data_IF_739740023488
#
_entry.id   IF_739740023488
#
_cell.length_a   1.000
_cell.length_b   1.000
_cell.length_c   1.000
_cell.angle_alpha   90.00
_cell.angle_beta   90.00
_cell.angle_gamma   90.00
#
_symmetry.space_group_name_H-M   'P 1'
#
loop_
_entity.id
_entity.type
_entity.pdbx_description
1 polymer ?
#
# COMPACT_ATOMS: atom_id res chain seq x y z
N UNK A 1 -10.76 6.64 -22.34
CA UNK A 1 -9.76 5.28 -22.06
C UNK A 1 -9.50 5.23 -20.57
N UNK A 2 -10.35 4.17 -20.05
CA UNK A 2 -10.72 3.92 -18.37
C UNK A 2 -8.37 3.41 -18.10
N UNK A 3 -7.77 4.42 -17.52
CA UNK A 3 -7.18 3.98 -17.12
C UNK A 3 -7.32 2.58 -15.98
N UNK A 4 -6.26 1.30 -16.03
CA UNK A 4 -6.89 0.26 -14.57
C UNK A 4 -6.34 0.69 -13.38
N UNK A 5 -7.40 0.96 -12.46
CA UNK A 5 -7.11 0.62 -11.15
C UNK A 5 -6.33 -0.01 -11.22
N UNK A 6 -4.94 0.08 -10.26
CA UNK A 6 -4.21 -1.22 -9.93
C UNK A 6 -4.76 -1.07 -8.07
N UNK A 7 -4.72 -1.74 -7.87
CA UNK A 7 -5.26 -2.44 -6.66
C UNK A 7 -4.55 -3.31 -5.56
N UNK A 8 -4.15 -3.26 -4.89
CA UNK A 8 -3.00 -3.71 -3.55
C UNK A 8 -3.96 -4.38 -2.58
N UNK A 9 -4.01 -5.79 -2.13
CA UNK A 9 -4.85 -6.15 -1.63
C UNK A 9 -4.21 -6.38 -0.34
N UNK A 10 -4.51 -6.43 1.37
CA UNK A 10 -4.68 -6.98 2.12
C UNK A 10 -5.65 -7.60 3.08
N UNK A 11 -5.25 -8.65 4.02
CA UNK A 11 -6.78 -9.21 4.61
C UNK A 11 -5.96 -9.42 5.99
N UNK A 12 -6.83 -8.97 7.32
CA UNK A 12 -6.82 -9.14 8.33
C UNK A 12 -8.07 -9.95 8.64
N UNK A 13 -7.35 -11.28 9.64
CA UNK A 13 -8.99 -12.02 10.00
C UNK A 13 -9.41 -11.37 11.27
N UNK A 14 -10.96 -11.26 11.69
CA UNK A 14 -11.28 -10.86 12.91
C UNK A 14 -11.64 -12.52 13.62
N UNK A 15 -11.64 -11.69 14.86
CA UNK A 15 -12.31 -12.96 15.99
C UNK A 15 -13.44 -13.53 15.67
N UNK A 16 -14.08 -13.19 14.85
CA UNK A 16 -15.52 -13.69 14.45
C UNK A 16 -15.07 -14.52 13.00
N UNK A 17 -13.93 -15.00 12.69
CA UNK A 17 -13.61 -15.73 11.28
C UNK A 17 -13.94 -15.42 10.41
N UNK A 18 -14.45 -13.78 10.04
CA UNK A 18 -14.66 -13.14 8.47
C UNK A 18 -13.17 -12.36 8.22
N UNK A 19 -12.71 -12.54 7.29
CA UNK A 19 -11.76 -11.52 7.03
C UNK A 19 -12.41 -9.79 6.56
N UNK A 20 -11.73 -8.75 7.27
CA UNK A 20 -11.79 -7.31 6.68
C UNK A 20 -10.73 -7.53 5.54
N UNK A 21 -11.16 -7.06 4.27
CA UNK A 21 -10.64 -6.75 2.95
C UNK A 21 -10.16 -5.34 3.07
N UNK A 22 -8.86 -5.10 2.66
CA UNK A 22 -8.36 -3.46 2.48
C UNK A 22 -7.55 -3.61 1.17
N UNK A 23 -8.31 -2.53 0.08
CA UNK A 23 -7.46 -2.16 -1.26
C UNK A 23 -7.26 -0.89 -1.61
N UNK A 24 -6.03 -1.22 -1.67
CA UNK A 24 -5.20 0.02 -1.91
C UNK A 24 -4.88 0.55 -3.29
N UNK A 25 -5.85 1.79 -3.54
CA UNK A 25 -5.69 2.33 -4.52
C UNK A 25 -4.53 3.38 -5.59
N UNK A 26 -3.96 3.27 -6.13
CA UNK A 26 -2.43 4.12 -6.51
C UNK A 26 -2.28 5.20 -6.64
N UNK A 27 -3.66 5.95 -7.25
CA UNK A 27 -3.31 7.37 -6.84
C UNK A 27 -2.54 7.72 -8.05
N UNK A 28 -2.39 9.14 -7.62
CA UNK A 28 -1.31 10.02 -8.81
C UNK A 28 -1.71 9.83 -10.05
N UNK A 29 -2.59 10.17 -10.96
CA UNK A 29 -2.92 10.28 -11.98
C UNK A 29 -4.06 12.02 -12.18
N UNK A 30 -3.87 12.49 -13.27
CA UNK A 30 -5.05 13.12 -13.48
C UNK A 30 -6.60 12.61 -13.03
N UNK A 31 -6.82 11.77 -13.37
CA UNK A 31 -8.19 11.22 -13.13
C UNK A 31 -8.73 10.92 -11.78
N UNK A 32 -7.56 10.49 -10.87
CA UNK A 32 -7.38 9.58 -9.39
C UNK A 32 -6.29 10.22 -9.04
N UNK A 33 -6.27 11.61 -8.22
CA UNK A 33 -4.99 12.32 -7.86
C UNK A 33 -4.37 12.21 -6.35
N UNK A 34 -5.47 11.01 -5.45
CA UNK A 34 -4.83 10.52 -4.72
C UNK A 34 -5.22 9.41 -4.54
N UNK A 35 -4.46 8.97 -3.37
CA UNK A 35 -4.60 7.20 -3.54
C UNK A 35 -5.72 6.86 -2.30
N UNK A 36 -6.53 6.23 -2.39
CA UNK A 36 -7.19 5.27 -1.47
C UNK A 36 -6.93 4.00 -1.04
N UNK A 37 -7.87 3.91 0.31
CA UNK A 37 -7.81 2.56 0.91
C UNK A 37 -9.30 2.53 1.59
N UNK A 38 -9.49 1.40 0.43
CA UNK A 38 -10.88 0.84 0.60
C UNK A 38 -11.04 0.03 1.20
N UNK A 39 -12.03 -0.47 1.84
CA UNK A 39 -12.17 -2.11 2.82
C UNK A 39 -13.91 -2.84 2.51
N UNK A 40 -13.54 -4.04 2.86
CA UNK A 40 -14.83 -4.87 2.81
C UNK A 40 -14.91 -6.00 4.04
N UNK A 41 -15.60 -6.65 3.87
CA UNK A 41 -15.75 -7.61 4.84
C UNK A 41 -16.19 -8.92 4.26
N UNK A 42 -15.64 -9.79 3.87
CA UNK A 42 -15.46 -11.09 3.41
C UNK A 42 -15.98 -12.10 4.53
N UNK A 43 -17.18 -12.86 4.21
CA UNK A 43 -17.59 -14.05 4.81
C UNK A 43 -17.15 -14.90 4.30
N UNK A 44 -15.94 -15.71 4.65
CA UNK A 44 -15.69 -17.15 4.19
C UNK A 44 -17.00 -18.18 4.13
N UNK A 45 -17.73 -18.38 5.34
CA UNK A 45 -18.66 -19.43 5.22
C UNK A 45 -19.71 -18.91 4.77
N UNK A 46 -20.07 -18.09 4.24
CA UNK A 46 -21.36 -17.59 3.69
C UNK A 46 -20.77 -17.68 2.01
N UNK A 47 -19.54 -17.32 1.92
CA UNK A 47 -19.15 -16.69 0.15
C UNK A 47 -19.55 -15.39 -0.15
N UNK A 48 -19.77 -14.69 0.96
CA UNK A 48 -19.90 -13.20 0.56
C UNK A 48 -19.40 -12.03 0.89
N UNK A 49 -19.24 -11.18 0.09
CA UNK A 49 -17.92 -9.86 0.02
C UNK A 49 -19.19 -9.14 0.44
N UNK A 50 -19.19 -8.29 1.73
CA UNK A 50 -19.60 -6.92 1.63
C UNK A 50 -18.89 -5.93 1.96
N UNK A 51 -19.73 -4.50 0.92
CA UNK A 51 -19.32 -3.49 1.52
C UNK A 51 -19.76 -2.13 1.97
N UNK A 52 -19.81 -1.70 2.74
CA UNK A 52 -20.83 -0.61 3.60
C UNK A 52 -20.18 0.65 2.77
N UNK A 53 -21.49 1.88 2.48
CA UNK A 53 -20.89 2.40 1.81
C UNK A 53 -19.26 3.72 2.67
N UNK A 54 -19.19 3.70 3.95
CA UNK A 54 -17.95 4.27 4.13
C UNK A 54 -17.06 2.99 3.72
N UNK A 55 -16.84 1.89 3.29
CA UNK A 55 -15.71 0.61 3.09
C UNK A 55 -15.30 1.54 1.52
N UNK A 56 -16.87 1.62 0.74
CA UNK A 56 -16.67 2.15 -0.62
C UNK A 56 -16.14 3.71 -0.87
N UNK A 57 -16.26 4.47 -0.11
CA UNK A 57 -16.10 6.04 0.36
C UNK A 57 -14.14 5.84 0.10
N UNK A 58 -13.94 5.28 1.60
CA UNK A 58 -12.12 5.01 1.77
C UNK A 58 -12.10 5.80 2.74
N UNK A 59 -10.83 5.63 2.67
CA UNK A 59 -9.72 6.92 3.57
C UNK A 59 -8.90 7.39 2.14
N UNK A 60 -8.53 8.56 1.88
CA UNK A 60 -8.00 9.16 1.14
C UNK A 60 -6.00 9.25 1.41
N UNK A 61 -4.78 8.70 1.34
CA UNK A 61 -4.00 8.92 1.07
C UNK A 61 -3.49 9.81 0.43
N UNK A 62 -2.37 10.66 0.92
CA UNK A 62 -1.19 11.26 0.46
C UNK A 62 0.41 10.86 0.92
N UNK A 63 1.17 10.11 -0.10
CA UNK A 63 2.38 10.07 0.39
C UNK A 63 3.45 10.62 0.45
N UNK A 64 3.87 10.82 1.65
CA UNK A 64 5.08 12.08 2.28
C UNK A 64 6.32 11.89 1.17
N UNK A 65 7.04 12.79 0.98
CA UNK A 65 8.11 12.61 0.14
C UNK A 65 8.34 14.03 -0.46
N UNK A 66 9.73 14.13 -0.93
CA UNK A 66 10.11 15.49 -1.95
C UNK A 66 9.71 14.97 -3.74
N UNK A 67 8.81 15.01 -3.60
CA UNK A 67 8.35 14.64 -5.21
C UNK A 67 8.68 15.58 -6.19
N UNK A 68 9.64 14.83 -7.46
CA UNK A 68 10.05 16.48 -8.00
C UNK A 68 8.41 16.33 -8.98
N UNK A 69 7.80 15.56 -9.36
CA UNK A 69 6.55 15.57 -10.27
C UNK A 69 5.57 14.89 -9.51
N UNK A 70 4.39 15.50 -8.63
CA UNK A 70 3.18 15.12 -8.34
C UNK A 70 2.30 14.37 -9.16
N UNK A 71 2.30 14.85 -10.95
CA UNK A 71 1.79 14.08 -11.51
C UNK A 71 2.06 12.46 -12.15
N UNK A 72 3.72 12.44 -11.48
CA UNK A 72 4.41 10.90 -11.84
C UNK A 72 4.22 10.25 -10.38
N UNK A 73 3.99 11.14 -8.81
CA UNK A 73 3.79 10.15 -7.91
C UNK A 73 3.06 9.51 -8.03
N UNK A 74 3.13 7.85 -7.35
CA UNK A 74 1.76 6.96 -6.95
C UNK A 74 1.94 7.15 -5.61
N UNK A 75 0.96 7.25 -5.30
CA UNK A 75 0.73 7.51 -3.90
C UNK A 75 0.58 6.01 -2.89
N UNK A 76 0.26 4.96 -3.53
CA UNK A 76 0.61 3.72 -3.18
C UNK A 76 0.50 2.27 -4.26
N UNK A 77 1.92 1.67 -4.22
CA UNK A 77 2.60 1.00 -4.66
C UNK A 77 2.77 0.04 -4.09
N UNK A 78 2.70 -0.40 -3.25
CA UNK A 78 1.85 -1.88 -2.74
C UNK A 78 1.53 -1.99 -0.95
N UNK A 79 1.27 -2.57 -0.36
CA UNK A 79 0.53 -2.40 0.85
C UNK A 79 0.94 -3.75 2.25
N UNK A 80 1.57 -3.20 2.89
CA UNK A 80 1.55 -4.21 3.65
C UNK A 80 0.83 -4.28 5.10
N UNK A 81 0.43 -5.50 6.22
CA UNK A 81 0.03 -5.01 7.64
C UNK A 81 0.81 -5.71 8.37
N UNK A 82 1.28 -5.19 9.25
CA UNK A 82 2.48 -5.59 10.20
C UNK A 82 1.37 -6.47 11.31
N UNK A 83 1.88 -7.32 12.14
CA UNK A 83 1.21 -8.18 13.01
C UNK A 83 0.48 -7.37 14.07
N UNK A 84 1.18 -6.11 14.64
CA UNK A 84 0.81 -5.44 15.20
C UNK A 84 -0.20 -4.10 14.54
N UNK A 85 -0.10 -3.87 13.61
CA UNK A 85 -1.96 -3.71 12.69
C UNK A 85 -1.24 -2.43 12.30
N UNK A 86 -0.01 -1.99 12.31
CA UNK A 86 0.56 -0.80 11.88
C UNK A 86 0.37 -0.87 9.90
N UNK A 87 -0.22 0.13 9.17
CA UNK A 87 -0.17 -0.20 7.91
C UNK A 87 0.60 0.28 7.05
N UNK A 88 1.63 -0.39 6.23
CA UNK A 88 3.33 -0.17 5.41
C UNK A 88 2.47 0.39 3.92
N UNK A 89 2.65 1.50 3.48
CA UNK A 89 2.56 1.41 1.90
C UNK A 89 3.87 2.13 1.61
N UNK A 90 4.14 1.53 -0.07
CA UNK A 90 4.92 2.19 -0.65
C UNK A 90 4.89 3.17 -1.51
N UNK A 91 5.43 4.18 -2.24
CA UNK A 91 5.25 4.86 -3.19
C UNK A 91 6.17 4.76 -3.84
N UNK A 92 6.01 5.55 -5.35
CA UNK A 92 7.22 5.57 -6.13
C UNK A 92 6.67 6.75 -7.06
N UNK A 93 7.47 7.37 -7.61
CA UNK A 93 7.66 8.29 -8.39
C UNK A 93 8.19 7.22 -9.62
N UNK A 94 7.22 7.50 -10.67
CA UNK A 94 6.84 6.68 -12.08
C UNK A 94 7.31 7.53 -13.33
N UNK A 95 7.79 7.75 -13.45
CA UNK A 95 8.21 8.24 -15.18
C UNK A 95 8.15 7.65 -15.93
N UNK A 96 7.79 6.63 -16.09
CA UNK A 96 7.44 5.86 -17.38
C UNK A 96 8.90 3.95 -17.33
N UNK A 97 8.84 3.44 -17.51
CA UNK A 97 9.29 1.89 -17.99
C UNK A 97 10.99 1.93 -17.55
N UNK A 98 11.63 3.12 -17.91
CA UNK A 98 13.20 3.07 -17.37
C UNK A 98 13.61 3.93 -16.55
N UNK A 99 12.57 4.80 -15.60
CA UNK A 99 13.11 5.47 -14.31
C UNK A 99 13.56 6.78 -15.23
N UNK A 100 14.78 7.18 -13.80
CA UNK A 100 14.72 6.60 -13.03
C UNK A 100 13.70 6.50 -11.88
N UNK A 101 13.49 5.41 -11.01
CA UNK A 101 12.60 5.84 -9.88
C UNK A 101 13.23 5.90 -8.40
N UNK A 102 12.64 6.12 -7.71
CA UNK A 102 12.34 6.57 -6.51
C UNK A 102 11.62 6.16 -5.86
N UNK A 103 10.96 5.45 -4.67
CA UNK A 103 10.47 4.89 -3.85
C UNK A 103 10.79 5.54 -2.19
N UNK A 104 9.47 5.34 -1.50
CA UNK A 104 9.58 5.33 -0.42
C UNK A 104 8.60 4.45 0.22
N UNK A 105 8.80 4.24 1.45
CA UNK A 105 8.10 3.14 2.18
C UNK A 105 8.19 4.50 3.51
N UNK A 106 6.43 4.37 4.23
CA UNK A 106 5.81 4.95 4.69
C UNK A 106 4.45 4.57 5.81
N UNK A 107 4.13 4.93 6.96
CA UNK A 107 2.89 4.35 7.83
C UNK A 107 1.98 5.50 7.10
N UNK A 108 0.96 5.20 6.76
CA UNK A 108 -0.58 6.25 6.28
C UNK A 108 -1.16 6.43 8.09
N UNK A 109 -1.20 5.16 9.05
CA UNK A 109 -1.41 4.49 9.91
C UNK A 109 -1.61 3.79 10.47
N UNK A 110 -2.93 3.10 11.18
CA UNK A 110 -3.21 1.79 11.69
C UNK A 110 -4.38 1.06 11.76
N UNK A 111 -4.75 -0.27 12.11
CA UNK A 111 -5.92 -0.92 11.80
C UNK A 111 -6.37 -0.74 13.28
N UNK A 112 -8.12 -0.27 13.64
CA UNK A 112 -8.95 0.20 14.69
C UNK A 112 -8.97 -0.81 15.32
N UNK A 113 -9.03 -2.24 14.75
CA UNK A 113 -10.18 -3.43 14.99
C UNK A 113 -11.46 -3.72 14.73
N UNK A 114 -12.74 -2.08 14.49
CA UNK A 114 -13.69 -1.61 13.99
C UNK A 114 -14.02 -2.02 12.62
N UNK A 115 -14.51 -3.36 11.97
CA UNK A 115 -14.58 -3.55 10.92
C UNK A 115 -15.53 -2.30 9.59
N UNK A 116 -16.28 -1.65 10.83
CA UNK A 116 -17.14 -0.46 10.03
C UNK A 116 -16.04 0.49 9.66
N UNK A 117 -15.37 1.21 10.63
CA UNK A 117 -14.33 2.25 10.58
C UNK A 117 -12.65 1.33 10.25
N UNK A 118 -12.09 0.51 9.46
CA UNK A 118 -10.75 -0.24 10.17
C UNK A 118 -9.88 0.40 9.86
N UNK A 119 -9.63 1.63 9.18
CA UNK A 119 -8.42 2.18 9.16
C UNK A 119 -8.34 3.85 9.93
N UNK A 120 -7.40 4.00 11.00
CA UNK A 120 -7.09 4.86 11.62
C UNK A 120 -6.02 5.80 10.75
N UNK A 121 -6.21 6.51 10.28
CA UNK A 121 -5.32 7.26 9.28
C UNK A 121 -4.31 8.64 10.37
N UNK A 122 -3.06 8.80 10.21
CA UNK A 122 -2.32 9.33 10.94
C UNK A 122 -2.89 11.00 9.74
N UNK A 123 -2.15 12.24 10.55
CA UNK A 123 -2.24 13.43 9.91
C UNK A 123 -1.43 13.60 9.38
N UNK A 124 -0.14 13.36 9.55
CA UNK A 124 1.27 13.64 8.91
C UNK A 124 1.99 12.52 8.50
N UNK A 125 1.53 11.39 7.75
CA UNK A 125 2.34 10.65 7.70
C UNK A 125 3.77 10.66 7.27
N UNK A 126 4.94 10.12 8.40
CA UNK A 126 6.42 10.75 7.71
C UNK A 126 7.14 9.79 6.73
N UNK A 127 7.70 9.65 6.15
CA UNK A 127 8.79 8.79 5.40
C UNK A 127 9.45 7.78 6.19
N UNK A 128 9.27 6.62 6.65
CA UNK A 128 10.27 5.74 7.20
C UNK A 128 11.39 5.11 6.25
N UNK A 129 12.00 5.20 5.09
CA UNK A 129 12.55 4.92 4.22
C UNK A 129 12.53 5.28 2.78
N UNK A 130 13.74 5.81 2.03
CA UNK A 130 13.59 6.43 0.91
C UNK A 130 14.89 5.50 0.24
N UNK A 131 14.22 5.19 -1.00
CA UNK A 131 14.96 4.19 -1.78
C UNK A 131 14.88 4.42 -3.08
N UNK A 132 15.95 4.90 -3.49
CA UNK A 132 16.76 5.13 -4.46
C UNK A 132 16.41 4.01 -5.65
N UNK A 133 16.81 4.13 -7.02
CA UNK A 133 16.98 3.23 -8.34
C UNK A 133 16.59 1.97 -8.21
N UNK A 134 15.18 2.04 -7.51
CA UNK A 134 13.89 1.05 -7.40
C UNK A 134 12.16 1.56 -7.21
N UNK A 135 11.83 1.35 -8.01
CA UNK A 135 10.42 1.42 -8.02
C UNK A 135 9.49 0.19 -6.96
N UNK A 136 9.15 0.62 -5.86
CA UNK A 136 8.61 -0.77 -4.85
C UNK A 136 7.46 -0.99 -5.62
N UNK A 137 6.88 -2.68 -5.88
CA UNK A 137 5.79 -2.93 -6.19
C UNK A 137 5.37 -3.99 -5.42
N UNK A 138 6.67 -4.61 -4.15
CA UNK A 138 5.80 -5.49 -3.69
C UNK A 138 6.45 -4.34 -1.91
N UNK A 139 5.84 -5.25 -1.11
CA UNK A 139 6.63 -4.88 -0.19
C UNK A 139 5.54 -6.23 1.12
N UNK A 140 6.49 -6.41 2.20
CA UNK A 140 6.38 -7.37 3.04
C UNK A 140 7.26 -7.40 4.37
N UNK A 141 6.84 -8.56 5.60
CA UNK A 141 7.77 -8.07 6.62
C UNK A 141 8.72 -8.27 6.58
N UNK A 142 9.49 -8.73 7.93
CA UNK A 142 10.99 -8.73 8.03
C UNK A 142 11.10 -10.35 7.48
N UNK A 143 12.61 -10.68 7.26
CA UNK A 143 12.72 -12.10 6.93
C UNK A 143 13.96 -12.27 8.27
N UNK A 144 13.36 -13.61 9.10
CA UNK A 144 13.82 -13.64 9.90
C UNK A 144 15.51 -14.40 9.71
N UNK A 145 15.67 -14.74 8.40
CA UNK A 145 17.11 -14.99 8.30
C UNK A 145 17.90 -14.15 8.01
N UNK A 146 17.61 -13.04 8.00
CA UNK A 146 18.56 -11.91 7.22
C UNK A 146 18.41 -11.24 8.57
N UNK A 147 19.47 -10.99 9.48
CA UNK A 147 20.15 -10.11 10.65
C UNK A 147 19.73 -8.93 10.26
N UNK A 148 18.84 -7.78 10.96
CA UNK A 148 18.61 -6.68 10.89
C UNK A 148 17.42 -6.50 9.91
N UNK A 149 16.84 -7.07 9.16
CA UNK A 149 15.33 -7.02 8.40
C UNK A 149 14.65 -6.17 9.12
N UNK A 150 14.06 -5.52 8.84
CA UNK A 150 12.56 -4.75 9.14
C UNK A 150 11.30 -4.81 8.23
N UNK A 151 11.67 -5.58 7.01
CA UNK A 151 11.30 -5.34 5.98
C UNK A 151 11.23 -6.29 4.65
N UNK A 152 10.81 -6.78 3.80
CA UNK A 152 11.37 -6.78 2.57
C UNK A 152 10.60 -6.00 1.37
N UNK A 153 11.14 -5.52 -0.11
CA UNK A 153 10.54 -5.09 -1.09
C UNK A 153 11.53 -5.81 -2.01
N UNK A 154 10.38 -5.88 -2.88
CA UNK A 154 10.37 -6.15 -4.48
C UNK A 154 9.94 -5.51 -5.46
N UNK A 155 10.52 -5.65 -6.22
CA UNK A 155 10.04 -5.03 -7.89
C UNK A 155 10.16 -5.91 -8.98
N UNK A 156 9.41 -5.68 -10.16
CA UNK A 156 9.33 -6.32 -11.25
C UNK A 156 9.75 -5.58 -12.31
N UNK A 157 10.97 -4.68 -12.69
CA UNK A 157 10.82 -4.05 -13.68
C UNK A 157 10.85 -4.81 -15.25
N UNK A 158 10.04 -4.07 -16.03
CA UNK A 158 9.91 -5.01 -16.95
C UNK A 158 10.96 -4.94 -18.25
N UNK A 159 11.70 -3.96 -17.98
CA UNK A 159 13.48 -4.24 -18.79
C UNK A 159 14.53 -4.64 -18.31
N UNK A 160 14.69 -4.98 -16.71
CA UNK A 160 15.92 -5.33 -15.94
C UNK A 160 15.07 -6.43 -15.31
N UNK A 161 13.98 -6.98 -14.96
CA UNK A 161 13.85 -8.07 -13.95
C UNK A 161 13.65 -7.63 -12.77
N UNK A 162 12.96 -9.11 -12.17
CA UNK A 162 13.04 -8.55 -10.94
C UNK A 162 13.86 -8.38 -9.98
N UNK A 163 13.89 -7.67 -8.65
CA UNK A 163 14.68 -7.75 -7.39
C UNK A 163 13.67 -8.02 -6.39
N UNK A 164 14.31 -8.45 -5.71
CA UNK A 164 13.84 -8.20 -3.83
C UNK A 164 14.91 -8.17 -2.84
N UNK A 165 14.80 -7.89 -1.60
CA UNK A 165 15.78 -7.48 -1.02
C UNK A 165 15.85 -7.27 0.45
N UNK A 166 16.07 -7.11 1.43
CA UNK A 166 15.35 -7.05 2.50
C UNK A 166 15.63 -5.63 3.25
N UNK A 167 15.22 -4.72 3.96
CA UNK A 167 15.35 -3.41 4.03
C UNK A 167 15.30 -3.29 6.01
N UNK A 168 16.53 -2.43 5.95
CA UNK A 168 16.90 -2.35 7.70
C UNK A 168 16.62 -0.79 8.40
#
# INVERSE_FOLDING_TARGET
>A
MSVPISIFIACIRGTDGRLLLLLGERGGSQKFPEGVIRWGVLDIERHELQFTEKGLEGVKINAPGKWKNRLTNRDISDMYISPEGIIWLSAAEDNGDNGPFTSVIYSPGRISGNFSQPVIADRHPEVWRAVASVKIEALSGPVESVAGSRMSIGSDDENYGGIWRPVE
#
